data_IF_371434909267
#
_entry.id   IF_371434909267
#
_cell.length_a   1.000
_cell.length_b   1.000
_cell.length_c   1.000
_cell.angle_alpha   90.00
_cell.angle_beta   90.00
_cell.angle_gamma   90.00
#
_symmetry.space_group_name_H-M   'P 1'
#
loop_
_entity.id
_entity.type
_entity.pdbx_description
1 polymer ?
#
# COMPACT_ATOMS: atom_id res chain seq x y z
N UNK A 1 -15.36 -19.14 -5.42
CA UNK A 1 -16.08 -18.72 -4.13
C UNK A 1 -14.35 -19.40 -2.98
N UNK A 2 -13.95 -20.15 -3.22
CA UNK A 2 -12.50 -20.47 -2.46
C UNK A 2 -11.38 -19.26 -2.72
N UNK A 3 -11.22 -18.85 -3.93
CA UNK A 3 -10.23 -18.32 -3.96
C UNK A 3 -10.44 -16.90 -3.82
N UNK A 4 -11.60 -16.00 -3.81
CA UNK A 4 -11.52 -15.21 -2.71
C UNK A 4 -11.66 -14.69 -1.23
N UNK A 5 -11.74 -16.03 -0.76
CA UNK A 5 -12.07 -16.08 0.97
C UNK A 5 -10.39 -16.04 0.98
N UNK A 6 -9.57 -17.07 0.16
CA UNK A 6 -8.18 -17.15 0.04
C UNK A 6 -7.37 -15.55 0.14
N UNK A 7 -7.80 -14.97 -1.13
CA UNK A 7 -7.25 -13.55 -1.19
C UNK A 7 -7.60 -12.41 0.00
N UNK A 8 -9.06 -12.24 0.37
CA UNK A 8 -9.38 -11.64 1.55
C UNK A 8 -8.61 -11.72 2.56
N UNK A 9 -8.26 -13.27 3.52
CA UNK A 9 -7.68 -13.52 4.00
C UNK A 9 -5.89 -13.08 3.97
N UNK A 10 -5.29 -13.34 2.53
CA UNK A 10 -3.77 -12.85 2.52
C UNK A 10 -3.91 -11.80 2.47
N UNK A 11 -5.30 -10.71 2.09
CA UNK A 11 -4.78 -9.00 2.34
C UNK A 11 -4.89 -8.48 4.17
N UNK A 12 -5.54 -9.48 4.32
CA UNK A 12 -5.89 -8.84 5.91
C UNK A 12 -4.24 -8.96 6.42
N UNK A 13 -3.74 -10.38 6.16
CA UNK A 13 -2.26 -10.69 6.59
C UNK A 13 -1.67 -9.82 6.16
N UNK A 14 -1.46 -9.27 4.75
CA UNK A 14 -0.84 -8.42 4.21
C UNK A 14 -0.89 -6.72 5.07
N UNK A 15 -2.05 -6.78 5.72
CA UNK A 15 -2.46 -5.09 5.94
C UNK A 15 -1.86 -5.40 7.22
N UNK A 16 -2.18 -6.01 8.34
CA UNK A 16 -1.46 -6.36 9.31
C UNK A 16 0.00 -5.91 9.27
N UNK A 17 1.00 -6.63 8.29
CA UNK A 17 2.48 -6.78 8.07
C UNK A 17 2.65 -5.44 8.21
N UNK A 18 2.44 -4.77 6.83
CA UNK A 18 2.33 -3.30 6.37
C UNK A 18 1.93 -2.36 7.57
N UNK A 19 1.04 -2.24 8.34
CA UNK A 19 0.67 -1.53 9.13
C UNK A 19 1.55 -1.98 10.33
N UNK A 20 2.35 -2.81 11.12
CA UNK A 20 3.35 -3.19 11.92
C UNK A 20 4.46 -2.71 11.56
N UNK A 21 4.90 -2.81 10.05
CA UNK A 21 6.06 -1.88 10.01
C UNK A 21 6.16 -0.35 9.60
N UNK A 22 4.99 0.32 8.78
CA UNK A 22 4.99 1.61 9.19
C UNK A 22 4.98 1.65 11.10
N UNK A 23 4.31 1.90 11.64
CA UNK A 23 4.26 1.65 13.24
C UNK A 23 5.77 1.54 13.63
N UNK A 24 6.35 0.83 13.47
CA UNK A 24 7.56 0.15 14.85
C UNK A 24 8.47 0.44 13.56
N UNK A 25 8.55 0.82 12.63
CA UNK A 25 9.74 0.24 11.45
C UNK A 25 10.11 1.60 10.56
N UNK A 26 9.03 2.62 10.80
CA UNK A 26 9.26 3.73 10.42
C UNK A 26 9.14 5.17 10.33
N UNK A 27 9.50 6.33 9.80
CA UNK A 27 9.24 7.53 10.28
C UNK A 27 9.54 8.35 9.14
N UNK A 28 8.93 9.61 9.74
CA UNK A 28 9.15 10.43 8.63
C UNK A 28 9.63 11.94 9.54
N UNK A 29 10.31 12.89 8.10
CA UNK A 29 11.43 13.90 8.63
C UNK A 29 10.22 15.04 7.83
N UNK A 30 10.32 16.11 8.12
CA UNK A 30 9.57 17.22 7.79
C UNK A 30 10.24 17.88 6.67
N UNK A 31 10.00 18.57 5.74
CA UNK A 31 10.77 18.79 4.28
C UNK A 31 10.62 20.76 5.08
N UNK A 32 11.85 21.02 5.42
CA UNK A 32 12.16 22.39 5.92
C UNK A 32 11.65 23.05 4.35
N UNK A 33 10.38 24.36 4.91
CA UNK A 33 9.80 25.17 3.95
C UNK A 33 8.99 24.84 3.03
N UNK A 34 9.01 23.06 3.16
CA UNK A 34 7.79 23.15 2.12
C UNK A 34 5.99 23.62 2.45
N UNK A 35 6.00 24.17 3.62
CA UNK A 35 4.55 24.79 3.93
C UNK A 35 4.76 26.07 3.11
N UNK A 36 5.41 26.46 2.12
CA UNK A 36 5.39 27.85 1.27
C UNK A 36 4.68 27.46 0.17
N UNK A 37 4.66 26.01 0.21
CA UNK A 37 4.15 25.73 -1.42
C UNK A 37 2.66 24.05 -1.01
N UNK A 38 2.89 23.96 0.10
CA UNK A 38 1.77 22.44 0.09
C UNK A 38 1.59 23.24 1.81
N UNK A 39 0.11 23.17 1.76
CA UNK A 39 -0.76 23.69 3.04
C UNK A 39 -0.48 22.31 4.12
N UNK A 40 0.04 22.66 5.59
CA UNK A 40 0.75 21.68 5.96
C UNK A 40 1.78 20.94 6.25
N UNK A 41 2.34 21.26 5.07
CA UNK A 41 3.96 21.11 4.51
C UNK A 41 4.02 19.38 4.06
N UNK A 42 5.00 19.04 3.75
CA UNK A 42 5.85 17.87 2.93
C UNK A 42 6.03 17.17 3.82
N UNK A 43 6.22 15.39 3.92
CA UNK A 43 7.13 14.99 4.77
C UNK A 43 8.20 14.07 3.67
N UNK A 44 9.11 13.38 4.08
CA UNK A 44 10.14 12.33 3.84
C UNK A 44 10.00 11.30 4.42
N UNK A 45 10.08 10.10 3.70
CA UNK A 45 10.68 9.12 4.98
C UNK A 45 11.82 9.46 4.93
N UNK A 46 12.05 8.88 6.47
CA UNK A 46 13.22 8.75 7.06
C UNK A 46 13.99 7.45 6.13
N UNK A 47 15.55 7.14 6.30
CA UNK A 47 15.94 6.24 5.76
C UNK A 47 15.93 5.12 6.90
N UNK A 48 15.93 4.10 6.31
CA UNK A 48 15.75 2.43 6.91
C UNK A 48 16.69 1.90 7.64
N UNK A 49 17.05 1.31 8.65
CA UNK A 49 18.27 0.53 9.48
C UNK A 49 18.06 -0.39 8.51
N UNK A 50 19.06 -1.67 8.28
CA UNK A 50 19.62 -2.35 7.60
C UNK A 50 18.25 -3.57 7.82
N UNK A 51 17.66 -4.25 9.19
CA UNK A 51 17.04 -4.95 9.40
C UNK A 51 15.52 -4.45 8.72
N UNK A 52 15.63 -3.65 8.85
CA UNK A 52 13.79 -3.00 8.48
C UNK A 52 14.25 -3.01 6.81
N UNK A 53 15.01 -2.47 6.28
CA UNK A 53 14.86 -3.10 4.78
C UNK A 53 14.71 -4.42 4.34
N UNK A 54 15.18 -5.13 5.40
CA UNK A 54 15.15 -6.63 4.91
C UNK A 54 13.11 -7.24 5.27
N UNK A 55 12.68 -6.71 5.77
CA UNK A 55 11.25 -6.72 6.16
C UNK A 55 10.62 -5.86 5.11
N UNK A 56 11.20 -4.61 4.45
CA UNK A 56 10.22 -3.76 3.58
C UNK A 56 10.59 -5.19 2.50
N UNK A 57 11.02 -5.24 1.69
CA UNK A 57 11.45 -6.16 0.46
C UNK A 57 10.42 -7.55 0.66
N UNK A 58 10.39 -8.17 2.14
CA UNK A 58 9.65 -9.35 1.92
C UNK A 58 7.94 -8.73 2.14
N UNK A 59 7.82 -7.58 2.75
CA UNK A 59 6.59 -6.80 2.60
C UNK A 59 6.28 -6.60 1.07
N UNK A 60 7.20 -5.97 0.28
CA UNK A 60 7.04 -5.74 -1.47
C UNK A 60 6.51 -6.94 -2.05
N UNK A 61 7.80 -7.85 -2.30
CA UNK A 61 7.27 -9.22 -3.09
C UNK A 61 6.67 -9.84 -2.54
N UNK A 62 5.56 -10.25 -1.87
CA UNK A 62 4.57 -10.89 -1.49
C UNK A 62 2.97 -9.94 -1.61
N UNK A 63 3.20 -8.51 -1.07
CA UNK A 63 2.49 -7.69 -2.10
C UNK A 63 2.60 -7.47 -3.04
N UNK A 64 3.46 -7.43 -4.30
CA UNK A 64 3.46 -7.72 -5.60
C UNK A 64 3.27 -9.64 -6.27
N UNK A 65 3.27 -10.00 -5.23
CA UNK A 65 3.06 -11.28 -5.64
C UNK A 65 1.47 -11.79 -5.49
N UNK A 66 0.48 -11.50 -4.20
CA UNK A 66 -0.68 -10.87 -4.45
C UNK A 66 -1.06 -10.16 -5.42
N UNK A 67 -0.61 -8.89 -5.81
CA UNK A 67 -1.31 -8.03 -6.59
C UNK A 67 -1.04 -8.42 -8.39
N UNK A 68 -0.71 -9.32 -8.69
CA UNK A 68 -0.23 -9.83 -10.17
C UNK A 68 -1.31 -11.13 -9.84
N UNK A 69 -1.33 -11.92 -8.97
CA UNK A 69 -2.87 -13.19 -8.83
C UNK A 69 -3.71 -12.25 -9.12
N UNK A 70 -4.41 -11.42 -8.45
CA UNK A 70 -5.28 -10.54 -8.59
C UNK A 70 -5.68 -9.76 -9.85
N UNK A 71 -4.63 -9.35 -10.20
CA UNK A 71 -4.68 -8.40 -11.52
C UNK A 71 -4.88 -9.77 -13.13
N UNK A 72 -4.33 -11.00 -12.47
CA UNK A 72 -5.03 -12.07 -13.75
C UNK A 72 -6.11 -12.24 -13.89
N UNK A 73 -6.38 -12.61 -12.18
CA UNK A 73 -8.15 -13.00 -12.00
C UNK A 73 -8.69 -11.36 -12.84
N UNK A 74 -8.98 -10.26 -12.19
CA UNK A 74 -9.65 -9.52 -13.14
C UNK A 74 -9.57 -9.51 -14.79
N UNK A 75 -8.14 -9.64 -15.33
CA UNK A 75 -8.18 -9.76 -16.83
C UNK A 75 -9.24 -10.83 -17.20
N UNK A 76 -8.81 -11.98 -16.77
CA UNK A 76 -9.92 -13.28 -17.07
C UNK A 76 -11.03 -12.93 -17.11
N UNK A 77 -11.56 -12.04 -15.77
CA UNK A 77 -12.61 -11.96 -16.08
C UNK A 77 -13.14 -10.58 -16.48
N UNK A 78 -12.83 -9.98 -17.76
CA UNK A 78 -12.72 -8.44 -18.11
C UNK A 78 -13.07 -7.51 -17.01
N UNK A 79 -12.98 -7.32 -16.24
CA UNK A 79 -13.48 -6.43 -15.36
C UNK A 79 -13.04 -5.54 -15.63
N UNK A 80 -14.53 -4.06 -15.93
CA UNK A 80 -14.05 -2.55 -15.96
C UNK A 80 -13.08 -1.78 -15.22
N UNK A 81 -12.52 -2.60 -13.90
CA UNK A 81 -11.92 -2.01 -12.83
C UNK A 81 -10.54 -2.51 -12.93
N UNK A 82 -9.76 -2.83 -13.71
CA UNK A 82 -8.38 -3.14 -13.47
C UNK A 82 -7.90 -2.05 -14.24
N UNK A 83 -7.99 -1.03 -14.37
CA UNK A 83 -6.79 0.14 -14.14
C UNK A 83 -7.08 0.77 -12.80
N UNK A 84 -8.37 0.80 -12.16
CA UNK A 84 -8.24 1.56 -10.84
C UNK A 84 -7.64 0.50 -10.13
N UNK A 85 -7.54 -0.63 -10.16
CA UNK A 85 -6.88 -1.50 -9.61
C UNK A 85 -5.49 -1.70 -9.10
N UNK A 86 -4.74 -1.37 -10.69
CA UNK A 86 -3.39 -0.67 -10.74
C UNK A 86 -2.81 0.37 -10.22
N UNK A 87 -3.92 1.21 -10.36
CA UNK A 87 -3.55 2.77 -9.69
C UNK A 87 -3.49 2.33 -7.73
N UNK A 88 -4.11 1.72 -7.42
CA UNK A 88 -4.60 1.49 -5.93
C UNK A 88 -3.07 0.53 -5.85
N UNK A 89 -2.75 -0.42 -6.55
CA UNK A 89 -1.27 -1.62 -6.28
C UNK A 89 -0.34 -0.03 -6.27
N UNK A 90 -0.65 0.97 -7.00
CA UNK A 90 0.50 1.45 -7.02
C UNK A 90 0.85 2.39 -6.39
N UNK A 91 -0.48 2.79 -5.80
CA UNK A 91 -0.33 3.92 -4.23
C UNK A 91 0.35 2.91 -2.92
N UNK A 92 -0.12 1.83 -2.83
CA UNK A 92 0.35 1.02 -2.03
C UNK A 92 1.38 0.66 -1.89
N UNK A 93 2.00 0.34 -2.74
CA UNK A 93 3.54 0.00 -3.46
C UNK A 93 4.27 1.22 -2.75
N UNK A 94 4.18 2.27 -3.44
CA UNK A 94 4.57 3.50 -2.93
C UNK A 94 5.07 3.99 -1.22
N UNK A 95 3.64 3.52 -0.64
CA UNK A 95 3.65 3.16 0.82
C UNK A 95 4.90 2.74 1.50
N UNK A 96 5.06 1.22 0.90
CA UNK A 96 5.94 -0.15 1.59
C UNK A 96 6.86 0.25 1.07
N UNK A 97 7.53 0.85 -0.42
CA UNK A 97 8.92 0.88 -0.32
C UNK A 97 9.22 2.40 -0.30
N UNK A 98 8.38 3.36 0.69
CA UNK A 98 8.80 4.12 1.07
C UNK A 98 9.92 5.46 0.43
N UNK A 99 9.59 5.71 -1.08
CA UNK A 99 10.32 6.12 -2.57
C UNK A 99 9.42 7.59 -2.79
N UNK A 100 8.67 7.78 -2.16
CA UNK A 100 7.51 8.75 -2.20
C UNK A 100 7.70 9.84 -1.42
N UNK A 101 7.45 11.53 -1.44
CA UNK A 101 7.01 12.54 -0.50
C UNK A 101 5.59 12.07 -0.32
N UNK A 102 5.50 12.76 1.26
CA UNK A 102 4.04 12.32 1.89
C UNK A 102 3.52 13.79 2.23
N UNK A 103 2.28 14.22 1.62
CA UNK A 103 1.32 15.09 1.75
C UNK A 103 0.49 15.16 2.92
N UNK A 104 0.90 14.16 4.14
CA UNK A 104 -0.40 14.07 5.01
C UNK A 104 0.72 13.94 6.16
N UNK A 105 0.07 14.49 7.34
CA UNK A 105 0.84 14.95 8.63
C UNK A 105 1.27 13.81 8.82
N UNK A 106 1.10 12.83 8.86
CA UNK A 106 2.09 11.88 10.21
C UNK A 106 1.66 10.04 9.37
N UNK A 107 2.62 9.53 10.09
CA UNK A 107 2.06 7.79 9.56
C UNK A 107 0.42 7.43 10.16
N UNK A 108 -0.31 7.93 10.84
CA UNK A 108 -1.56 7.46 11.30
C UNK A 108 -2.14 7.34 9.62
N UNK A 109 -1.58 8.82 9.13
CA UNK A 109 -3.02 8.94 7.88
C UNK A 109 -2.68 8.02 6.49
N UNK A 110 -1.15 7.77 6.51
CA UNK A 110 -0.41 6.69 5.86
C UNK A 110 -0.91 5.40 5.89
N UNK A 111 -1.11 4.98 7.07
CA UNK A 111 -2.07 3.39 7.51
C UNK A 111 -3.13 3.78 6.92
N UNK A 112 -4.05 5.02 7.38
CA UNK A 112 -5.46 4.57 6.93
C UNK A 112 -5.29 4.58 5.49
N UNK A 113 -4.69 5.82 4.74
CA UNK A 113 -4.88 5.75 2.96
C UNK A 113 -4.55 3.99 2.45
N UNK A 114 -3.61 3.65 3.59
CA UNK A 114 -3.25 2.07 2.66
C UNK A 114 -4.57 0.93 2.99
N UNK A 115 -5.07 1.06 4.29
CA UNK A 115 -6.10 0.27 4.31
C UNK A 115 -6.92 1.07 3.42
N UNK A 116 -7.28 1.91 3.08
CA UNK A 116 -8.30 2.57 2.35
C UNK A 116 -8.31 1.91 0.53
N UNK A 117 -6.94 2.26 0.36
CA UNK A 117 -6.81 1.10 -0.70
C UNK A 117 -6.49 -0.41 -0.84
N UNK A 118 -6.49 -1.13 -0.24
CA UNK A 118 -6.67 -2.33 -0.07
C UNK A 118 -8.03 -3.17 0.57
N UNK A 119 -8.71 -1.82 0.85
CA UNK A 119 -10.53 -2.54 1.01
C UNK A 119 -10.97 -2.06 -0.09
N UNK A 120 -10.22 -1.03 -1.06
CA UNK A 120 -10.59 -0.97 -2.41
C UNK A 120 -10.51 -1.69 -3.17
N UNK A 121 -9.13 -2.49 -3.29
CA UNK A 121 -8.78 -3.47 -3.80
C UNK A 121 -9.02 -4.96 -4.01
N UNK A 122 -9.74 -5.07 -2.63
CA UNK A 122 -10.66 -6.24 -2.52
C UNK A 122 -12.14 -5.92 -3.23
N UNK A 123 -12.95 -4.78 -2.92
CA UNK A 123 -13.87 -4.43 -3.42
C UNK A 123 -13.90 -4.64 -5.12
N UNK A 124 -12.88 -4.74 -5.71
CA UNK A 124 -12.84 -4.62 -7.27
C UNK A 124 -13.25 -6.31 -7.23
N UNK A 125 -12.32 -7.37 -6.33
CA UNK A 125 -12.26 -8.88 -6.93
C UNK A 125 -13.76 -9.32 -6.72
N UNK A 126 -14.35 -8.50 -5.71
CA UNK A 126 -15.87 -8.80 -5.47
C UNK A 126 -16.83 -8.54 -6.59
N UNK A 127 -16.61 -7.58 -7.30
CA UNK A 127 -17.37 -6.94 -8.70
C UNK A 127 -17.20 -7.64 -9.96
N UNK A 128 -16.09 -8.80 -9.60
CA UNK A 128 -15.91 -9.47 -10.84
C UNK A 128 -17.45 -10.44 -11.47
N UNK A 129 -18.38 -10.75 -10.23
CA UNK A 129 -19.28 -11.24 -10.02
C UNK A 129 -20.81 -10.55 -10.81
#
# INVERSE_FOLDING_TARGET
>A
MNEVVKFVQTFKGLEERINEFINEDSSLEYVEGSEEVVDGGAYAWSKLKPAEISKQDHIDSDYMELAEEVRIVLKNEHSPHIEKFERSCALVLNYIRQDTLLWVPGLKNVIENIKSELDLQQFFMEWTR
#
